data_IF_704550074679
#
_entry.id   IF_704550074679
#
_cell.length_a   1.000
_cell.length_b   1.000
_cell.length_c   1.000
_cell.angle_alpha   90.00
_cell.angle_beta   90.00
_cell.angle_gamma   90.00
#
_symmetry.space_group_name_H-M   'P 1'
#
loop_
_entity.id
_entity.type
_entity.pdbx_description
1 polymer ?
#
# COMPACT_ATOMS: atom_id res chain seq x y z
N UNK A 1 8.58 -27.79 3.96
CA UNK A 1 8.11 -27.23 2.50
C UNK A 1 7.98 -25.61 2.84
N UNK A 2 8.75 -25.00 2.48
CA UNK A 2 8.49 -23.32 2.15
C UNK A 2 7.43 -22.82 1.12
N UNK A 3 6.31 -22.23 1.33
CA UNK A 3 5.46 -21.44 0.99
C UNK A 3 6.08 -20.56 -0.07
N UNK A 4 6.67 -20.30 -1.31
CA UNK A 4 6.57 -19.36 -1.93
C UNK A 4 5.61 -18.36 -1.92
N UNK A 5 5.57 -16.95 -1.75
CA UNK A 5 3.97 -16.08 -1.89
C UNK A 5 4.48 -16.21 -3.73
N UNK A 6 3.61 -16.03 -4.46
CA UNK A 6 3.50 -15.39 -5.88
C UNK A 6 3.47 -13.94 -5.95
N UNK A 7 2.51 -13.29 -5.06
CA UNK A 7 2.49 -12.10 -4.90
C UNK A 7 2.45 -12.12 -3.74
N UNK A 8 3.62 -10.87 -3.44
CA UNK A 8 3.59 -10.16 -2.01
C UNK A 8 3.55 -8.50 -2.25
N UNK A 9 2.87 -7.80 -1.07
CA UNK A 9 2.66 -6.68 -1.21
C UNK A 9 2.96 -6.22 0.10
N UNK A 10 3.77 -5.29 -0.15
CA UNK A 10 4.46 -4.61 1.33
C UNK A 10 3.64 -2.73 1.11
N UNK A 11 3.05 -2.79 2.32
CA UNK A 11 2.35 -1.67 2.67
C UNK A 11 3.19 -0.39 3.78
N UNK A 12 3.64 1.06 3.40
CA UNK A 12 3.85 1.79 4.58
C UNK A 12 3.55 2.99 4.41
N UNK A 13 2.91 3.57 5.68
CA UNK A 13 2.66 4.80 5.64
C UNK A 13 2.26 5.57 7.04
N UNK A 14 1.70 6.77 7.01
CA UNK A 14 1.12 7.82 7.76
C UNK A 14 -0.01 8.06 7.95
N UNK A 15 -0.76 6.85 9.00
CA UNK A 15 -1.52 7.07 9.90
C UNK A 15 -1.97 7.97 10.79
N UNK A 16 -1.05 8.45 11.18
CA UNK A 16 -1.20 9.15 12.21
C UNK A 16 0.23 10.86 12.29
N UNK A 17 0.52 11.65 12.89
CA UNK A 17 1.26 12.38 12.89
C UNK A 17 2.56 11.69 13.43
N UNK A 18 4.12 12.04 12.79
CA UNK A 18 5.21 10.99 13.84
C UNK A 18 5.84 11.78 12.81
N UNK A 19 7.45 11.56 13.24
CA UNK A 19 8.72 12.17 13.06
C UNK A 19 9.19 12.32 11.44
N UNK A 20 8.76 11.60 10.63
CA UNK A 20 8.76 11.38 9.01
C UNK A 20 7.55 12.08 8.24
N UNK A 21 7.35 13.08 8.84
CA UNK A 21 6.04 13.76 8.30
C UNK A 21 6.70 14.95 7.37
N UNK A 22 6.41 15.32 6.15
CA UNK A 22 7.05 16.15 5.62
C UNK A 22 5.72 17.21 4.33
N UNK A 23 5.40 18.47 5.03
CA UNK A 23 4.78 19.29 3.94
C UNK A 23 4.46 18.21 2.52
N UNK A 24 4.99 18.21 1.79
CA UNK A 24 5.33 16.68 0.44
C UNK A 24 4.47 15.70 0.83
N UNK A 25 5.25 14.74 2.20
CA UNK A 25 4.67 13.61 2.65
C UNK A 25 3.78 14.13 3.80
N UNK A 26 2.49 14.26 3.91
CA UNK A 26 1.66 14.54 5.35
C UNK A 26 1.03 13.33 5.77
N UNK A 27 0.14 13.32 6.87
CA UNK A 27 -0.65 12.18 7.17
C UNK A 27 -1.60 11.70 6.18
N UNK A 28 -2.06 10.71 6.40
CA UNK A 28 -2.46 10.23 4.78
C UNK A 28 -1.65 9.36 3.92
N UNK A 29 -0.44 9.69 4.14
CA UNK A 29 0.52 9.18 2.49
C UNK A 29 0.73 7.99 2.69
N UNK A 30 0.30 7.01 1.90
CA UNK A 30 0.78 5.58 2.05
C UNK A 30 1.35 5.09 0.63
N UNK A 31 2.04 4.21 0.96
CA UNK A 31 2.90 3.56 -0.30
C UNK A 31 2.61 2.00 -0.51
N UNK A 32 2.57 1.82 -1.33
CA UNK A 32 2.28 0.04 -1.65
C UNK A 32 3.79 0.06 -2.25
N UNK A 33 3.87 -1.71 -2.60
CA UNK A 33 5.28 -1.96 -3.11
C UNK A 33 4.37 -3.77 -3.67
N UNK A 34 4.25 -3.54 -4.91
CA UNK A 34 3.23 -5.06 -4.86
C UNK A 34 4.88 -6.10 -5.74
N UNK A 35 5.33 -7.04 -5.52
CA UNK A 35 6.00 -8.02 -6.48
C UNK A 35 5.12 -9.06 -6.37
N UNK A 36 5.32 -9.52 -8.32
CA UNK A 36 5.24 -10.76 -8.95
C UNK A 36 5.67 -11.33 -9.46
N UNK A 37 5.24 -12.43 -9.99
CA UNK A 37 6.61 -13.41 -10.79
C UNK A 37 7.02 -12.82 -12.42
N UNK A 38 6.50 -11.73 -12.53
CA UNK A 38 6.85 -10.61 -13.98
C UNK A 38 7.22 -9.35 -13.81
N UNK A 39 5.98 -9.00 -12.34
CA UNK A 39 6.34 -7.04 -12.28
C UNK A 39 6.66 -7.36 -10.68
N UNK A 40 7.34 -5.72 -10.79
CA UNK A 40 7.63 -5.14 -9.37
C UNK A 40 6.64 -3.63 -9.85
N UNK A 41 5.83 -3.32 -8.80
CA UNK A 41 5.60 -1.63 -9.20
C UNK A 41 5.04 -1.27 -7.70
N UNK A 42 5.34 0.18 -7.88
CA UNK A 42 5.44 0.82 -6.47
C UNK A 42 4.27 1.92 -6.77
N UNK A 43 3.36 2.24 -5.87
CA UNK A 43 2.09 3.27 -5.96
C UNK A 43 1.94 4.06 -4.49
N UNK A 44 1.91 5.55 -4.60
CA UNK A 44 1.65 6.47 -3.47
C UNK A 44 0.12 6.92 -3.97
N UNK A 45 -0.61 6.59 -2.42
CA UNK A 45 -1.91 7.43 -2.28
C UNK A 45 -1.47 7.80 -0.75
N UNK A 46 -2.66 9.22 -1.45
CA UNK A 46 -3.21 10.39 0.08
C UNK A 46 -4.55 9.98 0.17
N UNK A 47 -4.99 9.55 1.33
CA UNK A 47 -6.03 9.14 1.76
C UNK A 47 -6.17 10.23 3.07
N UNK A 48 -7.64 10.79 3.47
CA UNK A 48 -8.02 11.65 4.09
C UNK A 48 -9.14 10.53 5.67
N UNK A 49 -8.86 11.30 6.92
CA UNK A 49 -9.71 10.75 7.91
C UNK A 49 -8.92 10.43 9.02
N UNK A 50 -9.52 9.51 9.50
CA UNK A 50 -8.72 9.79 11.22
C UNK A 50 -7.77 8.45 11.27
N UNK A 51 -7.04 8.18 11.62
CA UNK A 51 -6.12 6.98 11.48
C UNK A 51 -7.30 5.71 10.98
N UNK A 52 -7.89 4.94 11.99
CA UNK A 52 -8.85 3.87 11.45
C UNK A 52 -8.92 3.75 9.95
N UNK A 53 -9.72 4.85 9.33
CA UNK A 53 -10.58 5.39 8.13
C UNK A 53 -8.99 5.35 7.07
N UNK A 54 -7.89 5.76 6.91
CA UNK A 54 -6.35 5.56 6.20
C UNK A 54 -6.12 4.24 6.36
N UNK A 55 -6.50 3.78 7.58
CA UNK A 55 -5.76 2.06 7.57
C UNK A 55 -7.23 1.28 6.48
N UNK A 56 -8.07 1.23 6.75
CA UNK A 56 -9.08 0.54 6.30
C UNK A 56 -9.05 1.36 4.62
N UNK A 57 -8.86 2.47 4.13
CA UNK A 57 -8.83 2.42 2.64
C UNK A 57 -7.90 1.92 2.34
N UNK A 58 -6.35 1.98 2.80
CA UNK A 58 -5.07 1.67 2.35
C UNK A 58 -5.78 -0.15 2.27
N UNK A 59 -6.42 -0.99 2.68
CA UNK A 59 -6.39 -1.99 3.03
C UNK A 59 -7.42 -2.57 1.39
N UNK A 60 -8.05 -1.57 1.55
CA UNK A 60 -9.24 -1.85 0.58
C UNK A 60 -8.23 -1.32 -0.87
N UNK A 61 -7.52 -0.49 -0.59
CA UNK A 61 -6.60 0.31 -1.77
C UNK A 61 -5.68 -0.98 -2.45
N UNK A 62 -5.21 -1.85 -1.63
CA UNK A 62 -4.24 -2.90 -1.34
C UNK A 62 -4.80 -4.15 -2.42
N UNK A 63 -5.95 -4.31 -1.62
CA UNK A 63 -6.77 -5.71 -2.33
C UNK A 63 -6.90 -5.55 -3.46
N UNK A 64 -7.49 -3.76 -4.28
CA UNK A 64 -7.54 -3.65 -5.80
C UNK A 64 -6.44 -3.73 -6.49
N UNK A 65 -4.47 -3.18 -6.21
CA UNK A 65 -3.60 -3.52 -6.63
C UNK A 65 -3.41 -4.59 -6.70
N UNK A 66 -3.85 -5.39 -6.13
CA UNK A 66 -3.22 -7.36 -5.58
C UNK A 66 -4.87 -7.70 -6.81
N UNK A 67 -5.96 -7.77 -7.10
CA UNK A 67 -6.54 -7.69 -8.31
C UNK A 67 -6.18 -7.30 -9.09
N UNK A 68 -5.83 -6.40 -9.89
CA UNK A 68 -5.29 -5.35 -10.73
C UNK A 68 -4.08 -6.56 -10.96
N UNK A 69 -2.97 -6.62 -10.30
CA UNK A 69 -2.28 -7.46 -10.57
C UNK A 69 -2.20 -8.93 -10.98
N UNK A 70 -3.09 -9.70 -10.84
CA UNK A 70 -3.48 -10.94 -11.18
C UNK A 70 -4.02 -10.71 -12.95
N UNK A 71 -5.36 -9.93 -12.73
CA UNK A 71 -5.94 -10.03 -13.96
C UNK A 71 -5.03 -9.37 -15.18
N UNK A 72 -3.97 -8.86 -14.65
CA UNK A 72 -2.27 -8.56 -15.37
C UNK A 72 -1.57 -9.84 -15.94
N UNK A 73 -1.63 -11.12 -15.39
CA UNK A 73 -1.26 -12.19 -15.49
C UNK A 73 -1.80 -12.80 -16.53
#
# INVERSE_FOLDING_TARGET
MLKIAKITLAVTGLATPGGSETPEKPVGTIFFCIITPTKKTNHQFFFKGSPEEIVLQAIDQGSKLIIESITSL
#
